data_IF_884873585442
#
_entry.id   IF_884873585442
#
_cell.length_a   1.000
_cell.length_b   1.000
_cell.length_c   1.000
_cell.angle_alpha   90.00
_cell.angle_beta   90.00
_cell.angle_gamma   90.00
#
_symmetry.space_group_name_H-M   'P 1'
#
loop_
_entity.id
_entity.type
_entity.pdbx_description
1 polymer ?
#
# COMPACT_ATOMS: atom_id res chain seq x y z
N UNK A 1 -18.24 35.03 6.20
CA UNK A 1 -18.87 33.86 6.07
C UNK A 1 -18.17 32.86 7.73
N UNK A 2 -18.67 33.03 8.45
CA UNK A 2 -17.91 32.75 10.21
C UNK A 2 -18.34 31.10 9.97
N UNK A 3 -17.69 29.97 9.91
CA UNK A 3 -17.90 28.53 9.79
C UNK A 3 -17.69 28.76 11.82
N UNK A 4 -18.98 28.63 12.23
CA UNK A 4 -18.97 27.99 13.72
C UNK A 4 -18.51 26.51 13.53
N UNK A 5 -17.57 26.29 14.21
CA UNK A 5 -17.07 25.09 15.05
C UNK A 5 -17.41 24.70 16.31
N UNK A 6 -18.46 24.17 16.64
CA UNK A 6 -19.06 23.86 18.11
C UNK A 6 -18.77 22.52 18.23
N UNK A 7 -17.36 22.59 18.88
CA UNK A 7 -16.95 20.69 19.52
C UNK A 7 -17.06 21.31 20.96
N UNK A 8 -17.88 20.27 21.59
CA UNK A 8 -18.64 20.48 22.99
C UNK A 8 -17.70 18.68 23.41
N UNK A 9 -16.33 18.94 24.09
CA UNK A 9 -16.41 17.63 24.98
C UNK A 9 -17.72 17.68 26.09
N UNK A 10 -17.88 15.85 25.77
CA UNK A 10 -18.64 15.78 27.29
C UNK A 10 -17.82 15.51 28.17
N UNK A 11 -17.98 16.44 29.56
CA UNK A 11 -17.33 16.14 30.79
C UNK A 11 -17.61 14.73 31.27
N UNK A 12 -16.49 14.02 31.56
CA UNK A 12 -16.53 12.67 32.76
C UNK A 12 -16.07 13.23 33.93
N UNK A 13 -16.99 12.07 34.88
CA UNK A 13 -17.42 10.97 35.11
C UNK A 13 -18.68 10.60 35.55
N UNK A 14 -20.11 10.77 34.70
CA UNK A 14 -20.83 10.27 34.98
C UNK A 14 -21.64 8.88 34.01
N UNK A 15 -20.18 8.67 33.20
CA UNK A 15 -20.66 7.62 31.98
C UNK A 15 -21.07 6.28 32.22
N UNK A 16 -20.96 6.30 33.45
CA UNK A 16 -21.31 4.48 34.24
C UNK A 16 -23.01 4.21 34.08
N UNK A 17 -23.86 5.19 34.14
CA UNK A 17 -25.03 4.79 34.74
C UNK A 17 -25.85 5.08 33.73
N UNK A 18 -25.84 4.64 32.19
CA UNK A 18 -26.95 4.78 31.36
C UNK A 18 -26.30 3.72 29.82
N UNK A 19 -25.78 2.63 30.47
CA UNK A 19 -26.00 1.66 29.42
C UNK A 19 -27.27 1.16 29.03
N UNK A 20 -27.71 2.01 28.60
CA UNK A 20 -28.88 1.51 27.39
C UNK A 20 -28.54 2.49 26.31
N UNK A 21 -28.28 1.74 25.30
CA UNK A 21 -28.01 2.37 24.03
C UNK A 21 -28.71 3.84 23.66
N UNK A 22 -27.58 4.75 23.41
CA UNK A 22 -27.95 6.11 22.99
C UNK A 22 -28.46 5.53 21.50
N UNK A 23 -29.51 5.91 21.30
CA UNK A 23 -30.01 6.09 20.41
C UNK A 23 -30.32 7.05 19.33
N UNK A 24 -29.45 7.23 18.28
CA UNK A 24 -29.64 9.03 17.06
C UNK A 24 -30.68 8.69 16.91
N UNK A 25 -31.42 9.98 17.50
CA UNK A 25 -32.55 10.33 17.08
C UNK A 25 -32.32 11.68 16.05
N UNK A 26 -33.73 12.14 15.33
CA UNK A 26 -33.43 13.01 14.89
C UNK A 26 -33.64 14.65 15.44
N UNK A 27 -34.45 14.62 16.81
CA UNK A 27 -33.73 15.46 17.49
C UNK A 27 -32.24 15.45 18.60
N UNK A 28 -31.95 14.56 18.45
CA UNK A 28 -30.92 14.63 19.11
C UNK A 28 -30.07 15.52 18.03
N UNK A 29 -29.90 14.86 16.84
CA UNK A 29 -28.96 15.48 16.21
C UNK A 29 -29.26 17.05 15.94
N UNK A 30 -30.55 17.65 15.75
CA UNK A 30 -31.19 19.06 15.50
C UNK A 30 -30.48 19.65 16.95
N UNK A 31 -30.49 19.23 17.95
CA UNK A 31 -30.32 19.58 19.07
C UNK A 31 -28.53 20.00 19.21
N UNK A 32 -27.47 19.04 18.92
CA UNK A 32 -26.74 18.64 18.80
C UNK A 32 -25.68 19.81 17.50
N UNK A 33 -26.33 20.10 16.43
CA UNK A 33 -25.82 21.03 15.02
C UNK A 33 -26.87 22.33 15.21
N UNK A 34 -27.88 22.60 16.25
CA UNK A 34 -28.55 23.56 16.31
C UNK A 34 -28.77 24.05 14.80
N UNK A 35 -29.34 23.15 13.72
CA UNK A 35 -30.18 23.31 12.46
C UNK A 35 -31.45 23.13 12.80
N UNK A 36 -32.29 23.71 11.51
CA UNK A 36 -33.83 23.37 11.87
C UNK A 36 -34.20 22.06 11.16
N UNK A 37 -33.53 21.54 10.22
CA UNK A 37 -33.04 20.58 9.20
C UNK A 37 -32.24 19.75 9.37
N UNK A 38 -32.70 18.26 8.98
CA UNK A 38 -31.43 16.99 8.67
C UNK A 38 -30.21 17.76 7.54
N UNK A 39 -31.78 18.05 6.61
CA UNK A 39 -30.61 18.84 5.83
C UNK A 39 -29.30 19.96 5.41
N UNK A 40 -29.46 20.58 6.37
CA UNK A 40 -28.67 21.52 6.73
C UNK A 40 -27.58 21.74 7.36
N UNK A 41 -27.69 20.28 7.92
CA UNK A 41 -26.21 19.81 8.75
C UNK A 41 -25.00 19.47 7.91
N UNK A 42 -23.93 19.90 8.01
CA UNK A 42 -22.83 20.16 7.13
C UNK A 42 -21.66 19.22 7.48
N UNK A 43 -21.66 19.51 9.08
CA UNK A 43 -20.60 18.92 10.15
C UNK A 43 -21.61 18.42 10.85
N UNK A 44 -21.22 16.94 11.61
CA UNK A 44 -21.61 15.91 12.52
C UNK A 44 -20.60 15.44 13.42
N UNK A 45 -20.41 15.41 14.21
CA UNK A 45 -19.34 15.15 15.56
C UNK A 45 -20.44 14.03 16.13
N UNK A 46 -20.09 12.47 16.45
CA UNK A 46 -20.84 11.91 17.29
C UNK A 46 -19.53 10.89 17.64
N UNK A 47 -18.82 11.34 18.51
CA UNK A 47 -17.51 10.96 19.27
C UNK A 47 -17.66 10.97 20.27
N UNK A 48 -16.95 9.67 21.02
CA UNK A 48 -17.13 9.17 22.77
C UNK A 48 -18.43 8.95 22.90
N UNK A 49 -19.70 8.21 22.43
CA UNK A 49 -21.05 8.11 22.21
C UNK A 49 -21.50 6.61 22.54
N UNK A 50 -19.95 5.91 22.39
CA UNK A 50 -20.55 4.12 22.91
C UNK A 50 -21.26 3.33 21.27
N UNK A 51 -21.34 4.03 20.47
CA UNK A 51 -22.09 3.53 19.32
C UNK A 51 -21.95 2.46 19.10
N UNK A 52 -22.36 1.51 18.17
CA UNK A 52 -22.29 0.31 17.40
C UNK A 52 -22.49 0.45 16.17
N UNK A 53 -23.87 1.15 15.84
CA UNK A 53 -24.76 1.43 14.67
C UNK A 53 -24.97 2.45 14.12
N UNK A 54 -25.25 3.02 13.02
CA UNK A 54 -26.16 4.46 12.58
C UNK A 54 -27.33 4.38 11.91
N UNK A 55 -28.03 4.83 12.33
CA UNK A 55 -29.90 4.33 12.11
C UNK A 55 -29.64 4.87 10.44
N UNK A 56 -29.78 4.19 9.50
CA UNK A 56 -29.80 4.36 7.75
C UNK A 56 -30.38 5.40 7.65
N UNK A 57 -32.19 5.65 8.21
CA UNK A 57 -33.36 5.97 7.62
C UNK A 57 -32.96 7.08 7.68
N UNK A 58 -32.04 7.74 9.14
CA UNK A 58 -32.36 8.71 9.21
C UNK A 58 -30.58 9.86 8.48
N UNK A 59 -29.68 9.06 8.80
CA UNK A 59 -28.35 9.47 7.26
C UNK A 59 -28.57 9.71 6.29
N UNK A 60 -29.35 8.94 5.69
CA UNK A 60 -29.75 9.50 4.32
C UNK A 60 -30.79 10.77 4.06
N UNK A 61 -30.77 11.17 5.42
CA UNK A 61 -31.60 12.10 5.36
C UNK A 61 -30.57 13.80 5.20
N UNK A 62 -29.34 13.10 5.97
CA UNK A 62 -27.96 14.08 6.01
C UNK A 62 -27.46 14.76 4.87
N UNK A 63 -28.19 15.32 3.53
CA UNK A 63 -28.03 15.48 2.22
C UNK A 63 -27.04 16.37 1.93
N UNK A 64 -26.23 16.65 3.16
CA UNK A 64 -25.40 18.00 2.54
C UNK A 64 -24.65 17.81 3.80
N UNK A 65 -24.04 16.60 4.03
CA UNK A 65 -23.04 16.38 5.22
C UNK A 65 -21.71 16.51 4.54
N UNK A 66 -20.55 16.92 4.55
CA UNK A 66 -19.42 17.50 4.51
C UNK A 66 -18.20 16.36 5.15
N UNK A 67 -18.81 16.71 6.53
CA UNK A 67 -17.48 15.90 7.56
C UNK A 67 -18.48 14.99 8.68
N UNK A 68 -17.80 14.15 9.17
CA UNK A 68 -18.78 12.91 9.85
C UNK A 68 -17.55 13.07 10.64
N UNK A 69 -17.82 12.72 11.88
CA UNK A 69 -16.82 12.08 13.30
C UNK A 69 -17.68 10.80 13.89
N UNK A 70 -17.38 10.10 14.00
CA UNK A 70 -17.57 8.51 14.68
C UNK A 70 -16.32 8.30 15.28
N UNK A 71 -15.62 8.63 15.91
CA UNK A 71 -14.54 8.40 16.24
C UNK A 71 -14.98 8.18 17.89
N UNK A 72 -13.94 7.33 18.63
CA UNK A 72 -13.82 6.97 19.55
C UNK A 72 -15.33 5.89 20.15
N UNK A 73 -16.19 5.02 19.82
CA UNK A 73 -16.84 4.44 19.78
C UNK A 73 -16.71 2.71 19.26
N UNK A 74 -18.21 1.76 19.47
CA UNK A 74 -17.76 0.65 19.47
C UNK A 74 -18.28 0.00 17.84
N UNK A 75 -17.71 0.67 16.83
CA UNK A 75 -18.44 -0.09 15.35
C UNK A 75 -17.39 -0.71 15.20
N UNK A 76 -17.87 -2.17 14.76
CA UNK A 76 -17.45 -3.09 14.20
C UNK A 76 -17.62 -3.28 12.80
N UNK A 77 -18.03 -2.38 11.92
CA UNK A 77 -18.38 -2.20 10.62
C UNK A 77 -19.34 -0.61 10.52
N UNK A 78 -19.30 -0.06 9.29
CA UNK A 78 -20.26 0.71 9.11
C UNK A 78 -21.37 0.19 8.20
N UNK A 79 -22.53 0.70 8.06
CA UNK A 79 -23.62 0.61 6.94
C UNK A 79 -22.81 0.78 5.75
N UNK A 80 -23.03 0.23 4.43
CA UNK A 80 -22.71 0.51 3.15
C UNK A 80 -23.58 1.34 2.51
N UNK A 81 -25.33 1.52 3.21
CA UNK A 81 -26.25 2.27 2.73
C UNK A 81 -26.67 3.61 3.20
N UNK A 82 -25.62 4.62 3.44
CA UNK A 82 -25.75 5.72 4.65
C UNK A 82 -25.56 6.93 3.49
N UNK A 83 -25.62 6.51 1.81
CA UNK A 83 -26.04 7.69 1.10
C UNK A 83 -25.06 9.36 1.16
N UNK A 84 -23.96 9.39 1.84
CA UNK A 84 -23.26 10.78 2.22
C UNK A 84 -22.74 11.05 0.94
N UNK A 85 -23.26 11.57 -0.49
CA UNK A 85 -23.15 12.03 -1.37
C UNK A 85 -22.05 12.74 -1.56
N UNK A 86 -21.98 13.79 -0.29
CA UNK A 86 -21.16 15.09 -0.37
C UNK A 86 -19.96 14.96 0.76
N UNK A 87 -19.96 13.81 1.49
CA UNK A 87 -18.68 13.93 2.38
C UNK A 87 -18.04 13.59 1.92
N UNK A 88 -16.86 14.89 2.61
CA UNK A 88 -15.52 14.87 2.22
C UNK A 88 -14.54 14.80 2.95
N UNK A 89 -14.86 14.34 4.48
CA UNK A 89 -14.15 13.66 5.74
C UNK A 89 -14.90 13.26 6.51
N UNK A 90 -14.19 11.91 6.90
CA UNK A 90 -15.24 10.94 7.76
C UNK A 90 -13.51 10.64 8.48
N UNK A 91 -13.60 11.06 9.95
CA UNK A 91 -13.06 10.12 10.99
C UNK A 91 -14.03 8.84 11.57
N UNK A 92 -13.53 7.93 11.77
CA UNK A 92 -13.64 6.49 12.35
C UNK A 92 -12.61 5.69 12.90
N UNK A 93 -11.83 6.70 13.45
CA UNK A 93 -10.46 6.18 14.60
C UNK A 93 -11.06 5.69 15.79
N UNK A 94 -10.30 5.04 16.54
CA UNK A 94 -10.30 4.72 17.65
C UNK A 94 -11.66 3.54 17.76
N UNK A 95 -12.25 3.04 16.68
CA UNK A 95 -13.19 1.90 17.13
C UNK A 95 -12.32 0.48 16.71
N UNK A 96 -13.45 -0.42 16.07
CA UNK A 96 -13.69 -2.09 16.18
C UNK A 96 -13.65 -2.61 14.63
N UNK A 97 -13.46 -1.80 13.53
CA UNK A 97 -13.69 -1.90 12.55
C UNK A 97 -12.77 -3.05 11.28
N UNK A 98 -13.25 -3.58 10.90
CA UNK A 98 -12.77 -5.45 10.67
C UNK A 98 -12.08 -4.75 8.93
N UNK A 99 -12.90 -4.36 8.25
CA UNK A 99 -12.35 -3.68 6.65
C UNK A 99 -13.53 -2.27 6.83
N UNK A 100 -12.70 -1.75 5.58
CA UNK A 100 -12.40 -0.69 5.11
C UNK A 100 -14.00 0.06 3.69
N UNK A 101 -14.47 -1.56 3.21
CA UNK A 101 -15.01 -1.67 2.36
C UNK A 101 -16.35 -0.53 2.04
N UNK A 102 -16.67 0.13 2.95
CA UNK A 102 -17.58 0.70 3.55
C UNK A 102 -17.77 2.21 2.92
N UNK A 103 -16.49 2.26 2.72
CA UNK A 103 -15.98 3.95 2.14
C UNK A 103 -16.08 4.20 0.31
N UNK A 104 -16.38 2.91 -0.03
CA UNK A 104 -16.96 2.70 -1.28
C UNK A 104 -18.08 4.02 -1.48
N UNK A 105 -19.71 3.78 -0.75
CA UNK A 105 -20.09 4.64 -0.31
C UNK A 105 -20.01 6.24 -0.57
N UNK A 106 -18.71 6.84 -0.28
CA UNK A 106 -18.55 8.53 -0.05
C UNK A 106 -17.16 8.67 -1.16
N UNK A 107 -18.06 9.00 -2.57
CA UNK A 107 -16.84 9.23 -3.83
C UNK A 107 -16.40 10.61 -4.04
N UNK A 108 -16.93 11.37 -2.95
CA UNK A 108 -16.33 12.59 -2.84
C UNK A 108 -15.25 12.91 -1.50
N UNK A 109 -14.59 11.60 -0.46
CA UNK A 109 -14.14 11.36 0.14
C UNK A 109 -12.75 12.09 -0.09
N UNK A 110 -12.46 13.44 0.86
CA UNK A 110 -10.90 13.64 0.97
C UNK A 110 -9.82 13.69 1.79
N UNK A 111 -10.73 13.47 2.54
CA UNK A 111 -9.90 13.07 4.49
C UNK A 111 -10.69 12.26 5.05
N UNK A 112 -9.70 10.57 5.57
CA UNK A 112 -10.11 9.61 6.23
C UNK A 112 -8.95 9.47 7.31
N UNK A 113 -9.35 9.21 8.57
CA UNK A 113 -9.24 8.55 9.78
C UNK A 113 -9.76 7.43 10.56
N UNK A 114 -8.98 6.72 10.50
CA UNK A 114 -8.92 5.26 10.69
C UNK A 114 -8.26 4.20 11.71
N UNK A 115 -7.34 5.30 12.41
CA UNK A 115 -6.47 4.80 13.36
C UNK A 115 -6.86 3.83 14.56
N UNK A 116 -6.34 2.99 14.77
CA UNK A 116 -6.94 2.59 16.32
C UNK A 116 -8.12 1.99 15.84
N UNK A 117 -8.07 1.08 15.04
CA UNK A 117 -9.30 0.62 14.63
C UNK A 117 -8.50 -1.20 14.40
N UNK A 118 -9.30 -2.32 13.78
CA UNK A 118 -8.51 -3.65 13.80
C UNK A 118 -8.61 -4.01 11.97
N UNK A 119 -7.78 -3.05 11.23
CA UNK A 119 -7.62 -2.65 10.14
C UNK A 119 -5.96 -2.88 9.70
N UNK A 120 -5.95 -3.59 8.79
CA UNK A 120 -4.12 -4.02 8.16
C UNK A 120 -3.38 -3.03 7.31
N UNK A 121 -2.72 -3.25 6.74
CA UNK A 121 -1.45 -2.35 5.62
C UNK A 121 -2.95 -2.13 4.36
N UNK A 122 -2.95 -3.48 3.83
CA UNK A 122 -4.28 -3.90 3.27
C UNK A 122 -5.11 -2.81 2.63
N UNK A 123 -6.19 -2.51 3.91
CA UNK A 123 -7.26 -1.75 4.27
C UNK A 123 -6.87 0.30 3.90
N UNK A 124 -5.84 0.30 4.05
CA UNK A 124 -4.90 1.71 3.17
C UNK A 124 -4.91 1.81 1.47
N UNK A 125 -4.56 0.63 1.27
CA UNK A 125 -4.64 0.48 -0.53
C UNK A 125 -5.98 0.44 -1.22
N UNK A 126 -7.21 -0.02 -0.41
CA UNK A 126 -8.29 -0.43 -0.85
C UNK A 126 -8.79 1.43 -0.77
N UNK A 127 -9.11 1.71 0.26
CA UNK A 127 -9.20 2.79 0.80
C UNK A 127 -9.52 3.80 -0.36
N UNK A 128 -7.71 3.94 -0.72
CA UNK A 128 -7.39 4.62 -1.84
C UNK A 128 -7.66 4.23 -3.47
N UNK A 129 -8.14 2.74 -3.67
CA UNK A 129 -8.37 2.19 -4.50
C UNK A 129 -10.47 2.89 -4.67
N UNK A 130 -10.90 2.87 -3.69
CA UNK A 130 -12.43 2.92 -3.38
C UNK A 130 -12.65 4.75 -4.24
N UNK A 131 -11.70 4.98 -3.49
CA UNK A 131 -11.97 6.58 -2.99
C UNK A 131 -10.85 7.43 -3.70
N UNK A 132 -10.58 7.88 -5.09
CA UNK A 132 -10.29 8.47 -6.13
C UNK A 132 -9.71 10.17 -5.87
N UNK A 133 -10.65 10.43 -5.11
CA UNK A 133 -10.28 11.70 -4.39
C UNK A 133 -9.75 12.04 -2.92
N UNK A 134 -9.25 10.76 -2.55
CA UNK A 134 -9.17 11.13 -0.86
C UNK A 134 -7.06 11.44 -1.18
N UNK A 135 -6.87 12.51 -0.36
CA UNK A 135 -6.12 13.23 -0.73
C UNK A 135 -5.04 12.96 0.84
N UNK A 136 -5.94 12.50 1.53
CA UNK A 136 -5.36 12.33 3.23
C UNK A 136 -6.08 10.91 4.13
N UNK A 137 -4.57 10.29 4.44
CA UNK A 137 -5.55 8.94 5.47
C UNK A 137 -4.74 9.55 6.58
N UNK A 138 -5.03 8.99 7.61
CA UNK A 138 -4.66 8.89 9.16
C UNK A 138 -3.47 10.35 9.43
N UNK A 139 -3.82 11.09 8.16
CA UNK A 139 -2.79 12.57 8.31
C UNK A 139 -1.64 12.55 7.32
N UNK A 140 -1.37 11.06 6.39
CA UNK A 140 -0.73 11.34 5.40
C UNK A 140 -1.18 11.55 4.48
N UNK A 141 -0.61 12.55 3.79
CA UNK A 141 -0.69 12.75 2.05
C UNK A 141 -0.24 12.00 1.15
N UNK A 142 -1.37 11.44 0.42
CA UNK A 142 -1.28 10.04 -0.13
C UNK A 142 -0.92 10.14 -2.12
N UNK A 143 -0.62 11.26 -2.43
CA UNK A 143 -0.53 11.71 -3.78
C UNK A 143 0.30 10.69 -4.48
N UNK A 144 1.73 10.31 -3.64
CA UNK A 144 2.22 9.06 -4.36
C UNK A 144 1.26 7.91 -4.36
N UNK A 145 0.59 7.53 -3.38
CA UNK A 145 -0.10 6.28 -3.38
C UNK A 145 -1.19 6.22 -4.24
N UNK A 146 -1.69 6.87 -4.67
CA UNK A 146 -2.56 7.14 -6.17
C UNK A 146 -2.28 6.33 -7.16
N UNK A 147 -0.55 6.55 -7.71
CA UNK A 147 0.40 6.50 -8.36
C UNK A 147 0.31 4.76 -8.40
N UNK A 148 0.54 4.38 -7.00
CA UNK A 148 0.87 3.39 -6.80
C UNK A 148 0.04 2.24 -6.75
N UNK A 149 -1.12 2.53 -6.75
CA UNK A 149 -2.76 1.44 -7.19
C UNK A 149 -3.18 1.48 -8.11
N UNK A 150 -2.76 2.39 -8.79
CA UNK A 150 -2.94 2.96 -10.48
C UNK A 150 -2.14 1.67 -10.87
N UNK A 151 -1.17 1.54 -10.78
CA UNK A 151 0.25 0.82 -11.84
C UNK A 151 0.05 -0.58 -10.94
N UNK A 152 -0.12 -0.96 -9.58
CA UNK A 152 -0.63 -2.16 -9.06
C UNK A 152 -2.45 -2.93 -9.78
N UNK A 153 -3.07 -1.88 -9.92
CA UNK A 153 -4.19 -1.76 -10.55
C UNK A 153 -3.92 -2.68 -12.03
N UNK A 154 -3.29 -1.43 -12.96
CA UNK A 154 -2.81 -2.08 -14.28
C UNK A 154 -2.25 -3.47 -14.59
N UNK A 155 -1.20 -3.40 -14.06
CA UNK A 155 -0.30 -4.69 -13.47
C UNK A 155 -1.18 -6.22 -13.50
N UNK A 156 -1.81 -6.09 -11.87
CA UNK A 156 -3.10 -7.03 -11.95
C UNK A 156 -4.12 -7.36 -13.20
N UNK A 157 -4.74 -6.39 -13.70
CA UNK A 157 -5.64 -5.96 -14.87
C UNK A 157 -4.74 -7.14 -16.17
N UNK A 158 -3.46 -6.81 -16.54
CA UNK A 158 -2.95 -7.18 -17.54
C UNK A 158 -2.76 -8.63 -17.18
N UNK A 159 -2.14 -9.39 -16.25
CA UNK A 159 -2.26 -10.19 -15.61
C UNK A 159 -3.57 -11.20 -15.81
N UNK A 160 -4.43 -10.25 -14.97
CA UNK A 160 -6.29 -11.23 -15.37
C UNK A 160 -6.60 -11.56 -16.63
N UNK A 161 -6.80 -10.32 -17.46
CA UNK A 161 -6.94 -10.21 -18.83
C UNK A 161 -5.99 -11.34 -19.31
N UNK A 162 -5.22 -11.19 -19.41
CA UNK A 162 -4.40 -12.83 -19.81
C UNK A 162 -5.10 -14.46 -19.54
N UNK A 163 -4.83 -14.40 -18.11
CA UNK A 163 -5.50 -15.92 -17.92
C UNK A 163 -6.75 -16.01 -18.34
N UNK A 164 -8.11 -15.05 -18.63
CA UNK A 164 -9.14 -14.37 -18.80
C UNK A 164 -9.62 -15.08 -20.69
N UNK A 165 -8.49 -14.16 -21.07
CA UNK A 165 -8.09 -14.43 -22.29
C UNK A 165 -7.69 -16.10 -23.08
N UNK A 166 -6.95 -16.66 -22.05
CA UNK A 166 -6.06 -18.12 -22.31
C UNK A 166 -7.74 -19.28 -22.23
N UNK A 167 -8.32 -18.71 -21.06
CA UNK A 167 -9.14 -19.95 -20.60
C UNK A 167 -10.79 -19.64 -20.64
N UNK A 168 -11.00 -18.42 -21.12
CA UNK A 168 -12.52 -17.85 -20.56
C UNK A 168 -13.32 -17.51 -21.98
N UNK A 169 -12.50 -16.60 -22.65
CA UNK A 169 -12.87 -16.68 -24.23
C UNK A 169 -13.37 -16.52 -25.20
N UNK A 170 -12.78 -18.03 -25.27
CA UNK A 170 -13.36 -18.75 -26.44
C UNK A 170 -14.97 -19.75 -25.62
N UNK A 171 -15.01 -20.09 -24.59
CA UNK A 171 -16.01 -20.44 -23.60
C UNK A 171 -17.07 -19.47 -23.30
N UNK A 172 -17.27 -18.07 -23.36
CA UNK A 172 -18.26 -17.38 -23.65
C UNK A 172 -18.78 -17.22 -24.66
N UNK A 173 -17.94 -16.78 -25.81
CA UNK A 173 -18.72 -17.10 -27.28
C UNK A 173 -20.20 -17.38 -27.42
N UNK A 174 -19.80 -19.23 -26.78
CA UNK A 174 -20.95 -20.21 -27.33
C UNK A 174 -22.23 -20.30 -26.31
N UNK A 175 -22.08 -19.59 -25.45
CA UNK A 175 -23.41 -19.92 -24.07
C UNK A 175 -24.06 -18.45 -24.15
N UNK A 176 -25.37 -18.50 -23.94
CA UNK A 176 -25.94 -17.39 -23.70
C UNK A 176 -26.24 -17.09 -21.98
N UNK A 177 -25.12 -16.61 -21.28
CA UNK A 177 -24.89 -16.49 -19.82
C UNK A 177 -26.05 -15.92 -19.11
N UNK A 178 -26.75 -16.62 -18.48
CA UNK A 178 -27.58 -16.46 -17.65
C UNK A 178 -27.49 -16.06 -16.25
N UNK A 179 -27.72 -15.51 -15.52
CA UNK A 179 -27.14 -14.88 -13.93
C UNK A 179 -26.68 -15.94 -12.99
N UNK A 180 -27.19 -16.85 -13.29
CA UNK A 180 -27.34 -18.01 -12.34
C UNK A 180 -25.54 -18.92 -12.64
N UNK A 181 -25.60 -18.87 -14.37
CA UNK A 181 -24.29 -19.50 -14.80
C UNK A 181 -23.15 -18.08 -14.98
N UNK A 182 -23.17 -17.08 -14.60
CA UNK A 182 -22.74 -16.06 -14.54
C UNK A 182 -21.86 -15.82 -12.94
N UNK A 183 -22.06 -16.37 -11.92
CA UNK A 183 -21.67 -16.67 -10.88
C UNK A 183 -20.91 -17.91 -10.71
N UNK A 184 -21.55 -19.14 -11.25
CA UNK A 184 -20.84 -20.15 -11.41
C UNK A 184 -19.57 -19.92 -12.40
N UNK A 185 -19.33 -19.49 -13.09
CA UNK A 185 -18.01 -18.77 -14.41
C UNK A 185 -17.24 -17.86 -13.42
N UNK A 186 -17.59 -16.74 -12.48
CA UNK A 186 -17.47 -16.18 -11.82
C UNK A 186 -16.27 -16.32 -10.96
N UNK A 187 -17.13 -17.72 -10.18
CA UNK A 187 -16.21 -18.80 -8.89
C UNK A 187 -15.52 -19.62 -9.15
N UNK A 188 -15.54 -20.16 -10.19
CA UNK A 188 -14.62 -21.19 -11.34
C UNK A 188 -12.99 -20.35 -11.77
N UNK A 189 -13.55 -18.85 -12.52
CA UNK A 189 -12.05 -18.26 -12.76
C UNK A 189 -11.70 -17.71 -11.54
N UNK A 190 -12.32 -17.00 -10.01
CA UNK A 190 -11.60 -16.54 -9.01
C UNK A 190 -10.53 -17.85 -8.96
N UNK A 191 -11.69 -19.14 -8.52
CA UNK A 191 -10.49 -19.97 -7.75
C UNK A 191 -8.98 -20.70 -9.23
N UNK A 192 -9.19 -20.41 -10.33
CA UNK A 192 -7.97 -20.50 -11.17
C UNK A 192 -7.24 -19.43 -10.92
N UNK A 193 -7.43 -17.97 -10.32
CA UNK A 193 -6.49 -17.36 -10.61
C UNK A 193 -6.06 -17.36 -9.39
N UNK A 194 -6.59 -17.44 -8.06
CA UNK A 194 -6.02 -18.50 -6.53
C UNK A 194 -4.80 -19.21 -6.89
N UNK A 195 -5.11 -20.38 -7.52
CA UNK A 195 -4.08 -21.81 -8.17
C UNK A 195 -3.01 -20.98 -8.47
N UNK A 196 -3.24 -20.08 -9.66
CA UNK A 196 -2.53 -19.62 -10.66
C UNK A 196 -1.04 -18.95 -9.49
N UNK A 197 -0.97 -18.66 -8.66
CA UNK A 197 -0.13 -17.89 -7.60
C UNK A 197 0.23 -16.53 -8.53
N UNK A 198 -0.66 -15.82 -8.64
CA UNK A 198 -0.53 -14.35 -9.11
C UNK A 198 -0.13 -13.44 -8.47
N UNK A 199 -0.70 -13.82 -7.29
CA UNK A 199 -0.63 -12.96 -6.06
C UNK A 199 0.83 -13.61 -5.09
N UNK A 200 2.15 -13.71 -4.85
CA UNK A 200 2.96 -14.38 -4.50
C UNK A 200 3.06 -13.11 -3.55
N UNK A 201 3.63 -13.63 -2.05
CA UNK A 201 3.98 -12.45 -1.12
C UNK A 201 2.58 -12.89 0.09
N UNK A 202 2.85 -12.72 1.48
CA UNK A 202 1.87 -12.57 2.02
C UNK A 202 1.20 -10.77 2.17
N UNK A 203 2.11 -10.07 1.82
CA UNK A 203 1.80 -8.83 1.60
C UNK A 203 0.68 -8.20 0.96
N UNK A 204 -0.05 -7.11 1.66
CA UNK A 204 -1.18 -7.07 0.92
C UNK A 204 -2.41 -7.74 0.18
N UNK A 205 -2.61 -9.51 1.38
CA UNK A 205 -3.12 -10.27 0.25
C UNK A 205 -4.33 -9.76 0.33
N UNK A 206 -5.04 -9.47 1.25
CA UNK A 206 -6.57 -8.48 1.02
C UNK A 206 -6.86 -7.37 0.37
N UNK A 207 -6.02 -6.74 -0.25
CA UNK A 207 -5.55 -5.76 -1.17
C UNK A 207 -5.76 -6.51 -2.42
N UNK A 208 -4.62 -7.07 -2.78
CA UNK A 208 -4.92 -8.42 -3.69
C UNK A 208 -5.86 -8.78 -4.44
N UNK A 209 -6.73 -9.57 -3.81
CA UNK A 209 -7.79 -10.57 -3.89
C UNK A 209 -8.98 -9.46 -4.02
N UNK A 210 -9.03 -8.28 -2.71
CA UNK A 210 -10.09 -7.28 -3.51
C UNK A 210 -9.90 -6.98 -5.32
N UNK A 211 -8.98 -6.62 -5.54
CA UNK A 211 -8.55 -6.37 -6.83
C UNK A 211 -8.23 -7.15 -8.04
N UNK A 212 -7.83 -8.24 -7.60
CA UNK A 212 -8.19 -9.41 -8.54
C UNK A 212 -10.15 -9.92 -8.47
N UNK A 213 -10.86 -9.44 -7.47
CA UNK A 213 -12.44 -9.86 -7.12
C UNK A 213 -12.78 -8.33 -8.19
N UNK A 214 -12.27 -6.90 -8.00
CA UNK A 214 -12.93 -5.69 -8.98
C UNK A 214 -12.65 -6.39 -10.47
N UNK A 215 -11.12 -6.56 -10.74
CA UNK A 215 -10.95 -6.78 -12.15
C UNK A 215 -11.90 -7.84 -12.89
N UNK A 216 -12.04 -8.78 -11.99
CA UNK A 216 -12.76 -10.26 -12.65
C UNK A 216 -14.07 -9.39 -13.28
N UNK A 217 -14.52 -8.84 -11.81
CA UNK A 217 -16.27 -8.09 -12.12
C UNK A 217 -16.51 -7.31 -13.16
N UNK A 218 -15.25 -6.09 -13.32
CA UNK A 218 -15.17 -5.59 -14.91
C UNK A 218 -14.33 -6.30 -16.25
N UNK A 219 -14.31 -7.21 -16.37
CA UNK A 219 -13.95 -8.17 -17.53
C UNK A 219 -15.06 -8.79 -18.00
N UNK A 220 -15.81 -9.14 -17.06
CA UNK A 220 -17.03 -10.23 -17.40
C UNK A 220 -18.28 -9.37 -17.55
N UNK A 221 -18.34 -7.66 -17.12
CA UNK A 221 -19.60 -7.01 -17.39
C UNK A 221 -19.22 -6.19 -18.42
N UNK A 222 -17.72 -6.13 -19.11
CA UNK A 222 -17.17 -5.98 -20.26
C UNK A 222 -17.80 -7.05 -21.86
N UNK A 223 -17.92 -8.26 -21.10
CA UNK A 223 -18.67 -9.16 -21.99
C UNK A 223 -19.93 -8.98 -22.76
N UNK A 224 -20.70 -8.76 -21.26
CA UNK A 224 -22.05 -8.70 -20.95
C UNK A 224 -22.14 -7.39 -21.99
N UNK A 225 -21.89 -6.39 -21.82
CA UNK A 225 -22.09 -5.19 -22.92
C UNK A 225 -21.71 -5.13 -24.58
N UNK A 226 -21.40 -6.22 -24.75
CA UNK A 226 -21.10 -6.23 -26.08
C UNK A 226 -21.78 -7.01 -26.90
N UNK A 227 -22.69 -7.53 -26.86
CA UNK A 227 -24.17 -7.96 -26.78
C UNK A 227 -25.23 -7.00 -27.66
N UNK A 228 -24.96 -6.06 -27.69
CA UNK A 228 -25.69 -4.92 -28.11
C UNK A 228 -25.22 -3.87 -28.83
N UNK A 229 -23.83 -3.92 -29.73
CA UNK A 229 -23.90 -2.73 -30.39
C UNK A 229 -22.86 -3.51 -31.60
N UNK A 230 -23.37 -3.79 -33.16
CA UNK A 230 -22.49 -4.15 -33.72
C UNK A 230 -22.08 -3.04 -34.84
N UNK A 231 -21.02 -2.63 -34.77
CA UNK A 231 -20.53 -1.91 -35.57
C UNK A 231 -18.88 -2.64 -36.08
N UNK A 232 -18.61 -2.36 -37.64
CA UNK A 232 -17.54 -3.14 -37.81
C UNK A 232 -16.15 -2.33 -37.73
N UNK A 233 -14.84 -3.04 -37.89
CA UNK A 233 -13.76 -2.61 -37.21
C UNK A 233 -12.96 -1.88 -38.69
N UNK A 234 -12.02 -0.75 -37.82
CA UNK A 234 -11.05 -0.15 -38.89
C UNK A 234 -9.64 -0.36 -38.18
N UNK A 235 -8.67 -0.77 -39.23
CA UNK A 235 -7.80 -0.68 -39.55
C UNK A 235 -6.18 -0.81 -38.68
N UNK A 236 -6.28 -1.72 -38.68
CA UNK A 236 -4.52 -1.90 -38.10
C UNK A 236 -3.41 -1.22 -39.38
N UNK A 237 -2.58 -0.72 -38.82
CA UNK A 237 -1.76 0.04 -39.87
C UNK A 237 -0.17 -0.87 -39.41
N UNK A 238 0.11 -1.65 -40.84
CA UNK A 238 1.59 -2.48 -40.48
C UNK A 238 2.54 -1.77 -40.71
N UNK A 239 3.57 -2.11 -39.97
CA UNK A 239 5.10 -2.02 -40.22
C UNK A 239 6.26 -3.14 -39.53
N UNK A 240 6.13 -3.89 -40.07
CA UNK A 240 7.36 -4.19 -41.13
C UNK A 240 8.59 -4.37 -40.64
N UNK A 241 8.98 -5.71 -40.15
CA UNK A 241 10.35 -5.99 -39.52
C UNK A 241 11.03 -6.26 -40.70
N UNK A 242 12.39 -5.66 -40.72
CA UNK A 242 13.35 -5.79 -41.49
C UNK A 242 14.60 -6.06 -40.74
N UNK A 243 15.08 -7.84 -40.97
CA UNK A 243 15.62 -8.43 -40.01
C UNK A 243 17.24 -7.79 -40.82
N UNK A 244 18.21 -7.51 -40.12
CA UNK A 244 19.45 -7.26 -40.47
C UNK A 244 20.50 -8.14 -39.18
N UNK A 245 21.19 -8.77 -39.84
CA UNK A 245 22.44 -9.70 -39.20
C UNK A 245 23.40 -8.94 -39.37
N UNK A 246 24.52 -8.92 -38.42
CA UNK A 246 25.97 -9.11 -38.44
C UNK A 246 26.57 -8.97 -37.64
N UNK A 247 27.58 -10.04 -37.42
CA UNK A 247 28.86 -10.50 -36.80
C UNK A 247 29.13 -9.82 -35.35
N UNK A 248 29.76 -10.73 -34.57
CA UNK A 248 30.61 -10.98 -33.42
C UNK A 248 32.28 -10.73 -33.93
N UNK A 249 32.77 -9.49 -33.74
CA UNK A 249 34.21 -10.10 -33.58
C UNK A 249 35.02 -9.49 -32.15
N UNK A 250 35.98 -10.62 -31.57
CA UNK A 250 36.20 -10.73 -30.53
C UNK A 250 37.78 -9.57 -30.42
N UNK A 251 37.45 -9.04 -29.44
CA UNK A 251 38.67 -8.55 -28.51
C UNK A 251 38.95 -9.16 -26.89
N UNK A 252 39.57 -10.19 -26.58
CA UNK A 252 40.05 -10.56 -25.70
C UNK A 252 40.97 -9.48 -25.05
N UNK A 253 41.52 -8.52 -24.18
CA UNK A 253 42.52 -8.14 -24.05
C UNK A 253 42.41 -7.91 -22.12
N UNK A 254 42.62 -9.04 -21.61
CA UNK A 254 42.32 -8.94 -19.86
C UNK A 254 44.04 -8.55 -19.18
N UNK A 255 44.34 -7.78 -19.44
CA UNK A 255 45.49 -7.40 -19.03
C UNK A 255 45.35 -7.41 -17.23
N UNK A 256 46.42 -8.48 -16.94
CA UNK A 256 46.27 -8.74 -15.09
C UNK A 256 46.46 -7.73 -14.35
N UNK A 257 45.32 -7.41 -13.61
CA UNK A 257 45.11 -6.32 -12.09
C UNK A 257 46.03 -7.11 -11.48
N UNK A 258 47.55 -6.74 -10.96
CA UNK A 258 47.73 -7.24 -9.31
C UNK A 258 46.76 -6.10 -8.36
N UNK A 259 46.35 -7.21 -7.28
CA UNK A 259 46.25 -6.60 -6.26
C UNK A 259 47.29 -5.68 -5.52
N UNK A 260 46.68 -4.58 -5.27
CA UNK A 260 47.83 -3.81 -4.13
C UNK A 260 47.59 -3.91 -2.72
N UNK A 261 48.65 -4.28 -2.06
CA UNK A 261 48.34 -4.54 -0.72
C UNK A 261 47.37 -3.56 -0.53
N UNK A 262 46.79 -3.86 0.81
CA UNK A 262 45.55 -2.68 1.30
C UNK A 262 46.72 -1.97 1.98
N UNK A 263 46.48 -1.05 1.90
CA UNK A 263 47.02 0.49 2.93
C UNK A 263 45.61 1.04 3.66
N UNK A 264 45.38 0.70 4.79
CA UNK A 264 44.24 1.11 5.66
C UNK A 264 45.30 1.19 6.78
N UNK A 265 46.08 2.53 6.86
CA UNK A 265 46.22 3.23 8.26
C UNK A 265 44.54 3.96 8.46
N UNK A 266 43.95 3.40 9.19
CA UNK A 266 42.72 3.91 9.47
C UNK A 266 42.80 4.65 10.39
N UNK A 267 42.38 6.32 10.26
CA UNK A 267 42.50 7.23 11.57
C UNK A 267 41.81 6.74 12.59
N UNK A 268 42.45 7.62 14.24
CA UNK A 268 41.90 7.38 15.20
C UNK A 268 40.79 7.76 15.33
N UNK A 269 39.67 6.53 15.74
CA UNK A 269 38.53 7.03 15.72
C UNK A 269 37.66 7.40 16.64
N UNK A 270 37.37 8.66 16.74
CA UNK A 270 36.82 9.31 18.15
C UNK A 270 36.22 8.33 18.80
N UNK A 271 36.09 8.66 20.00
CA UNK A 271 35.46 7.60 21.39
C UNK A 271 33.52 8.64 20.97
N UNK A 272 33.01 7.66 20.57
CA UNK A 272 31.65 7.78 20.24
C UNK A 272 31.04 7.17 21.40
N UNK A 273 29.88 8.59 22.00
CA UNK A 273 28.97 8.02 23.00
C UNK A 273 27.70 6.91 22.21
N UNK A 274 26.89 6.38 22.95
CA UNK A 274 26.15 5.60 22.27
C UNK A 274 24.50 6.34 22.79
N UNK A 275 24.01 7.21 22.28
CA UNK A 275 22.86 8.26 22.37
C UNK A 275 21.86 7.35 22.87
N UNK A 276 21.41 6.32 21.44
CA UNK A 276 20.16 5.90 21.48
C UNK A 276 20.49 4.09 21.57
N UNK A 277 19.67 3.33 22.60
CA UNK A 277 19.81 1.58 22.29
C UNK A 277 18.53 1.12 22.08
N UNK A 278 18.39 0.83 20.44
CA UNK A 278 17.22 0.22 19.75
C UNK A 278 17.01 -1.02 19.64
N UNK A 279 15.83 -1.70 20.45
CA UNK A 279 16.19 -3.25 19.77
C UNK A 279 14.81 -3.75 18.92
N UNK A 280 15.15 -3.59 17.42
CA UNK A 280 14.47 -3.17 16.49
C UNK A 280 13.92 -5.01 15.88
N UNK A 281 15.09 -5.35 16.14
CA UNK A 281 14.76 -7.17 15.33
C UNK A 281 14.85 -7.74 16.50
N UNK A 282 14.10 -7.21 17.60
CA UNK A 282 13.29 -8.44 18.49
C UNK A 282 12.66 -9.54 18.06
N UNK A 283 12.70 -10.40 17.67
CA UNK A 283 11.50 -11.36 17.59
C UNK A 283 10.47 -11.54 18.61
N UNK A 284 9.31 -11.20 18.07
CA UNK A 284 7.98 -11.44 18.71
C UNK A 284 7.61 -9.86 19.68
N UNK A 285 8.27 -8.87 19.30
CA UNK A 285 8.68 -8.02 20.33
C UNK A 285 9.05 -8.10 21.44
N UNK A 286 10.17 -9.70 21.92
CA UNK A 286 10.39 -10.00 23.34
C UNK A 286 11.73 -8.87 23.76
N UNK A 287 11.67 -8.57 25.07
CA UNK A 287 12.51 -7.26 25.33
C UNK A 287 14.04 -8.40 25.54
N UNK A 288 13.77 -9.48 25.95
CA UNK A 288 14.82 -10.52 26.55
C UNK A 288 15.21 -11.47 25.32
N UNK A 289 14.96 -11.09 24.27
CA UNK A 289 15.48 -11.51 22.58
C UNK A 289 16.68 -11.25 22.68
N UNK A 290 17.70 -12.09 22.92
CA UNK A 290 19.67 -12.12 22.66
C UNK A 290 19.87 -12.95 21.36
N UNK A 291 19.05 -13.62 20.77
CA UNK A 291 19.44 -14.32 19.59
C UNK A 291 19.74 -14.03 18.04
N UNK A 292 18.30 -12.87 18.06
CA UNK A 292 18.26 -12.35 17.26
C UNK A 292 19.64 -10.95 16.71
N UNK A 293 20.19 -11.35 15.88
CA UNK A 293 21.52 -10.60 15.29
C UNK A 293 21.20 -9.67 14.03
N UNK A 294 21.37 -8.32 14.18
CA UNK A 294 21.54 -7.50 13.30
C UNK A 294 22.89 -7.93 12.40
N UNK A 295 22.63 -8.27 10.75
CA UNK A 295 23.43 -8.56 10.00
C UNK A 295 24.30 -7.99 9.19
N UNK A 296 23.46 -6.62 8.53
CA UNK A 296 23.99 -5.46 8.44
C UNK A 296 23.07 -4.38 8.02
N UNK A 297 23.92 -3.66 7.93
CA UNK A 297 23.67 -1.71 7.98
C UNK A 297 24.05 -0.94 7.06
N UNK A 298 23.30 -0.16 6.72
CA UNK A 298 23.78 0.69 5.72
C UNK A 298 22.72 1.98 5.79
N UNK A 299 23.28 3.47 5.40
CA UNK A 299 22.13 4.27 5.66
C UNK A 299 22.03 4.66 4.48
N UNK A 300 21.00 5.30 4.37
CA UNK A 300 20.16 5.72 2.90
C UNK A 300 21.31 7.31 2.52
N UNK A 301 21.34 7.08 1.14
CA UNK A 301 21.94 8.13 0.45
C UNK A 301 20.99 9.48 0.07
N UNK A 302 21.77 10.36 0.33
CA UNK A 302 21.21 11.79 -0.11
C UNK A 302 20.88 11.84 -1.50
N UNK A 303 19.55 12.37 -1.72
CA UNK A 303 19.32 12.39 -3.31
C UNK A 303 19.92 13.55 -4.25
N UNK A 304 20.00 14.12 -3.29
CA UNK A 304 20.80 15.90 -4.28
C UNK A 304 22.52 15.75 -4.22
N UNK A 305 22.81 15.13 -3.33
CA UNK A 305 24.23 15.14 -3.06
C UNK A 305 24.98 13.47 -3.10
N UNK A 306 25.45 13.06 -4.04
CA UNK A 306 26.29 12.17 -4.28
C UNK A 306 27.58 11.83 -3.71
N UNK A 307 27.48 10.58 -2.21
CA UNK A 307 28.11 10.64 -1.42
C UNK A 307 28.38 10.57 -0.35
N UNK A 308 26.69 11.80 0.01
CA UNK A 308 26.36 11.96 1.51
C UNK A 308 25.77 11.12 1.53
N UNK A 309 25.08 10.86 2.91
CA UNK A 309 24.14 10.13 3.43
C UNK A 309 22.96 10.53 4.38
N UNK A 310 21.80 10.38 4.16
CA UNK A 310 20.76 10.95 5.30
C UNK A 310 21.41 10.37 6.85
N UNK A 311 20.46 10.75 7.84
CA UNK A 311 20.12 10.29 9.26
C UNK A 311 19.37 9.21 9.24
N UNK A 312 19.10 8.31 7.99
CA UNK A 312 17.98 7.16 8.19
C UNK A 312 19.15 6.32 7.80
N UNK A 313 18.89 5.01 8.96
CA UNK A 313 19.65 3.95 8.40
C UNK A 313 18.71 2.71 8.23
N UNK A 314 19.07 1.58 7.12
CA UNK A 314 18.57 0.38 6.88
C UNK A 314 19.51 -0.35 7.81
N UNK A 315 18.39 -1.59 8.53
CA UNK A 315 19.11 -2.81 9.50
C UNK A 315 18.43 -3.69 9.19
N UNK A 316 19.21 -4.59 8.48
CA UNK A 316 18.30 -5.93 8.63
C UNK A 316 18.80 -7.30 9.61
N UNK A 317 17.89 -8.24 10.15
CA UNK A 317 18.89 -8.86 10.80
C UNK A 317 17.12 -9.87 11.38
N UNK A 318 17.35 -11.15 11.52
CA UNK A 318 16.33 -12.32 11.42
C UNK A 318 15.05 -12.09 10.58
N UNK A 319 13.80 -12.15 10.59
CA UNK A 319 12.48 -12.23 9.60
C UNK A 319 12.51 -10.38 9.61
N UNK A 320 13.48 -10.15 9.69
CA UNK A 320 13.06 -8.34 9.92
C UNK A 320 13.60 -7.56 9.44
N UNK A 321 13.39 -6.07 8.88
CA UNK A 321 14.14 -5.50 8.21
C UNK A 321 13.56 -4.03 8.77
N UNK A 322 14.18 -2.95 9.47
CA UNK A 322 14.52 -1.74 9.80
C UNK A 322 14.45 -0.61 9.37
N UNK A 323 14.01 0.60 9.11
CA UNK A 323 14.46 1.79 8.80
C UNK A 323 14.09 3.27 10.60
N UNK A 324 15.68 3.34 10.69
CA UNK A 324 15.56 4.10 11.88
C UNK A 324 16.32 5.36 11.60
N UNK A 325 16.02 6.58 12.28
CA UNK A 325 16.76 7.56 12.07
C UNK A 325 17.32 7.80 13.09
N UNK A 326 18.33 8.04 12.61
CA UNK A 326 19.51 8.12 14.03
C UNK A 326 19.67 9.20 14.86
N UNK A 327 19.20 10.30 14.25
CA UNK A 327 19.10 11.99 15.34
C UNK A 327 17.65 11.58 16.02
N UNK A 328 16.76 10.85 15.95
CA UNK A 328 15.90 11.09 17.04
C UNK A 328 15.62 9.67 17.94
N UNK A 329 16.23 8.38 17.47
CA UNK A 329 16.32 7.51 17.80
C UNK A 329 15.10 6.30 16.82
N UNK A 330 13.96 6.79 16.16
CA UNK A 330 12.96 6.62 15.70
C UNK A 330 12.70 5.20 15.28
N UNK A 331 12.15 4.44 15.17
CA UNK A 331 11.64 3.50 14.28
C UNK A 331 11.04 3.65 13.20
N UNK A 332 11.37 4.71 11.71
CA UNK A 332 10.98 4.96 10.54
C UNK A 332 10.30 3.49 9.97
N UNK A 333 10.32 2.73 10.02
CA UNK A 333 9.70 1.39 9.43
C UNK A 333 10.41 -0.14 9.67
N UNK A 334 9.21 -0.72 10.02
CA UNK A 334 9.79 -2.15 10.29
C UNK A 334 8.82 -3.19 9.22
N UNK A 335 9.53 -3.86 8.22
CA UNK A 335 8.93 -4.95 7.76
C UNK A 335 9.67 -5.95 7.74
N UNK A 336 8.48 -7.07 8.09
CA UNK A 336 8.21 -8.12 8.28
C UNK A 336 7.74 -9.32 7.66
N UNK A 337 9.21 -10.43 7.14
CA UNK A 337 8.66 -11.04 6.35
C UNK A 337 8.75 -12.54 6.88
N UNK A 338 8.50 -13.45 7.32
CA UNK A 338 8.02 -14.77 8.12
C UNK A 338 8.88 -16.16 6.90
N UNK A 339 9.70 -16.40 7.55
CA UNK A 339 10.20 -17.78 6.78
C UNK A 339 11.76 -17.24 6.02
N UNK A 340 11.89 -15.72 5.63
CA UNK A 340 12.28 -15.01 5.25
C UNK A 340 13.99 -14.73 6.73
N UNK A 341 14.83 -15.17 6.19
CA UNK A 341 16.02 -14.41 7.16
C UNK A 341 17.38 -13.50 6.64
N UNK A 342 16.78 -12.23 6.65
CA UNK A 342 17.70 -11.31 6.14
C UNK A 342 19.04 -11.08 6.59
N UNK A 343 20.16 -11.07 5.54
CA UNK A 343 21.44 -11.09 5.89
C UNK A 343 21.98 -9.84 5.10
N UNK A 344 21.28 -9.49 4.61
CA UNK A 344 21.99 -8.21 3.90
C UNK A 344 21.51 -6.98 2.90
N UNK A 345 21.56 -6.18 2.85
CA UNK A 345 20.96 -4.53 2.61
C UNK A 345 22.10 -3.69 1.69
N UNK A 346 21.73 -3.27 0.82
CA UNK A 346 22.08 -2.13 -0.35
C UNK A 346 21.21 -1.36 -0.91
N UNK A 347 21.71 0.07 -0.79
CA UNK A 347 21.00 1.32 -1.09
C UNK A 347 21.01 1.54 -2.89
N UNK A 348 20.15 1.96 -3.30
CA UNK A 348 20.27 2.05 -4.80
C UNK A 348 19.47 3.67 -5.05
N UNK A 349 20.27 4.70 -5.80
CA UNK A 349 18.84 6.21 -5.94
C UNK A 349 18.34 5.92 -7.63
N UNK A 350 17.27 5.45 -7.79
CA UNK A 350 17.16 5.80 -9.25
C UNK A 350 16.22 6.95 -9.58
N UNK A 351 16.24 7.46 -11.18
CA UNK A 351 15.23 8.19 -11.75
C UNK A 351 13.97 7.92 -12.39
N UNK A 352 12.93 8.65 -12.08
CA UNK A 352 11.88 7.99 -12.54
C UNK A 352 11.38 8.92 -13.90
N UNK A 353 11.49 8.54 -14.60
CA UNK A 353 11.20 9.70 -16.06
C UNK A 353 9.56 9.10 -15.96
N UNK A 354 9.04 10.64 -15.44
CA UNK A 354 7.79 10.86 -16.03
C UNK A 354 7.07 11.14 -17.06
N UNK A 355 5.99 10.70 -17.99
CA UNK A 355 5.97 11.01 -19.73
C UNK A 355 5.40 11.68 -19.57
N UNK A 356 5.50 13.09 -18.63
CA UNK A 356 4.83 14.21 -18.89
C UNK A 356 6.09 15.59 -18.75
N UNK A 357 7.37 15.37 -18.88
CA UNK A 357 7.97 16.52 -19.48
C UNK A 357 8.30 17.79 -18.09
N UNK A 358 8.18 16.95 -17.18
CA UNK A 358 8.66 17.95 -15.90
C UNK A 358 8.98 16.94 -14.86
N UNK A 359 10.72 17.45 -14.84
CA UNK A 359 11.52 16.86 -14.10
C UNK A 359 11.71 15.48 -14.10
N UNK A 360 12.62 14.66 -14.04
CA UNK A 360 13.42 13.60 -13.56
C UNK A 360 13.66 13.54 -11.78
N UNK A 361 12.32 12.85 -11.15
CA UNK A 361 12.25 12.21 -9.84
C UNK A 361 13.00 11.43 -9.49
N UNK A 362 14.01 11.93 -8.58
CA UNK A 362 15.41 10.38 -8.22
C UNK A 362 14.12 10.51 -6.71
N UNK A 363 14.27 8.76 -6.50
CA UNK A 363 13.85 8.11 -5.59
C UNK A 363 15.28 6.94 -4.98
N UNK A 364 15.13 6.76 -3.40
CA UNK A 364 15.72 5.99 -3.24
C UNK A 364 15.02 4.51 -3.47
N UNK A 365 15.73 4.14 -2.97
CA UNK A 365 15.61 2.22 -3.24
C UNK A 365 16.19 1.35 -2.55
N UNK A 366 15.43 0.38 -1.39
CA UNK A 366 16.48 -0.57 -0.61
C UNK A 366 16.55 -1.80 -1.03
N UNK A 367 17.36 -2.35 -1.46
CA UNK A 367 17.47 -3.72 -1.99
C UNK A 367 18.12 -4.42 -0.35
N UNK A 368 17.09 -5.48 -0.49
CA UNK A 368 17.20 -6.56 0.88
C UNK A 368 17.76 -7.83 0.21
N UNK A 369 18.21 -9.21 0.70
CA UNK A 369 18.11 -10.50 0.35
C UNK A 369 19.05 -11.07 1.79
N UNK A 370 18.30 -12.64 1.31
CA UNK A 370 18.85 -13.54 2.88
C UNK A 370 18.45 -15.00 2.27
N UNK A 371 18.12 -15.71 3.42
CA UNK A 371 18.03 -17.08 3.02
C UNK A 371 17.08 -17.67 2.13
N UNK A 372 16.14 -16.93 1.84
CA UNK A 372 15.15 -17.49 0.45
C UNK A 372 15.77 -17.16 -0.88
N UNK A 373 17.04 -16.66 -1.21
CA UNK A 373 17.62 -16.17 -2.28
C UNK A 373 16.65 -15.34 -3.55
N UNK A 374 15.84 -14.51 -2.73
CA UNK A 374 15.22 -13.78 -3.31
C UNK A 374 15.83 -12.43 -2.77
N UNK A 375 15.94 -11.69 -4.20
CA UNK A 375 16.01 -10.11 -3.44
C UNK A 375 14.82 -9.25 -3.22
N UNK A 376 15.02 -8.68 -2.29
CA UNK A 376 13.26 -7.78 -2.43
C UNK A 376 13.91 -6.34 -2.90
N UNK A 377 13.04 -5.77 -3.24
CA UNK A 377 13.38 -4.38 -3.58
C UNK A 377 12.20 -3.40 -3.11
N UNK A 378 12.81 -2.51 -2.01
CA UNK A 378 11.45 -1.92 -0.78
C UNK A 378 11.60 -0.39 -1.53
N UNK A 379 10.35 0.23 -1.35
CA UNK A 379 10.66 1.89 -1.60
C UNK A 379 10.16 2.16 -0.29
N UNK A 380 11.24 2.87 0.71
CA UNK A 380 10.92 3.44 2.07
C UNK A 380 10.11 4.23 2.56
N UNK A 381 9.76 5.15 1.81
CA UNK A 381 8.68 5.68 1.44
C UNK A 381 7.08 5.56 1.42
N UNK A 382 7.19 4.27 1.46
CA UNK A 382 5.82 3.54 0.70
C UNK A 382 5.48 2.10 2.22
N UNK A 383 6.92 2.18 2.39
CA UNK A 383 7.17 0.38 3.44
C UNK A 383 6.67 -0.51 2.36
N UNK A 384 6.77 -0.50 1.41
CA UNK A 384 6.28 -1.50 0.13
C UNK A 384 7.12 -2.55 -0.76
N UNK A 385 7.08 -3.88 -0.18
CA UNK A 385 8.20 -4.39 -1.40
C UNK A 385 7.64 -4.14 -2.91
N UNK A 386 8.06 -3.56 -3.90
CA UNK A 386 7.50 -3.39 -5.26
C UNK A 386 7.99 -4.72 -5.49
N UNK A 387 9.15 -4.93 -5.91
CA UNK A 387 9.37 -6.53 -6.94
C UNK A 387 10.69 -7.08 -6.26
N UNK A 388 10.23 -8.59 -6.41
CA UNK A 388 11.21 -9.55 -6.28
C UNK A 388 12.18 -9.85 -7.32
N UNK A 389 13.38 -10.14 -7.44
CA UNK A 389 14.21 -10.55 -8.35
C UNK A 389 14.60 -11.95 -7.60
N UNK A 390 14.42 -12.88 -8.24
CA UNK A 390 14.59 -14.34 -8.14
C UNK A 390 15.61 -14.81 -9.57
N UNK A 391 17.13 -14.93 -8.48
CA UNK A 391 17.61 -15.95 -9.16
C UNK A 391 19.21 -17.04 -8.67
N UNK A 392 18.91 -16.76 -7.67
CA UNK A 392 19.73 -17.29 -6.04
C UNK A 392 18.69 -18.83 -5.93
N UNK A 393 19.60 -19.83 -5.89
CA UNK A 393 19.42 -21.12 -5.42
C UNK A 393 19.65 -21.70 -3.93
N UNK A 394 20.38 -20.45 -3.58
CA UNK A 394 21.26 -20.31 -2.17
C UNK A 394 21.05 -19.01 -1.65
N UNK A 395 21.52 -18.62 -0.01
CA UNK A 395 21.08 -17.75 0.65
C UNK A 395 21.88 -16.25 0.05
N UNK A 396 21.89 -15.43 0.19
CA UNK A 396 22.09 -14.56 -0.65
C UNK A 396 22.74 -13.65 0.63
N UNK A 397 24.20 -13.50 0.75
CA UNK A 397 25.01 -13.29 1.32
C UNK A 397 25.56 -11.79 2.05
N UNK A 398 24.87 -11.11 0.27
CA UNK A 398 26.00 -9.40 0.18
C UNK A 398 25.44 -9.22 -1.23
N UNK A 399 24.75 -7.96 -1.25
CA UNK A 399 23.92 -7.33 -2.02
C UNK A 399 25.37 -5.97 -2.16
N UNK A 400 25.16 -5.67 -3.49
CA UNK A 400 26.36 -4.39 -4.13
C UNK A 400 25.49 -3.25 -4.97
N UNK A 401 25.45 -2.64 -4.85
CA UNK A 401 25.08 -1.44 -5.98
C UNK A 401 25.95 -0.69 -6.77
N UNK A 402 26.41 -0.81 -8.10
CA UNK A 402 27.28 -0.05 -8.90
C UNK A 402 27.50 1.45 -8.67
N UNK A 403 28.62 1.84 -7.97
CA UNK A 403 28.97 3.37 -7.89
C UNK A 403 28.08 4.21 -8.61
N UNK A 404 28.14 3.89 -10.46
CA UNK A 404 27.90 4.98 -11.61
C UNK A 404 26.76 4.53 -11.97
N UNK A 405 26.19 3.20 -12.19
CA UNK A 405 25.41 2.96 -12.30
C UNK A 405 23.87 1.94 -11.20
N UNK A 406 23.15 3.31 -10.83
CA UNK A 406 22.23 2.67 -10.06
C UNK A 406 20.94 1.50 -10.58
N UNK A 407 21.51 1.73 -11.59
CA UNK A 407 20.10 0.23 -12.04
C UNK A 407 20.72 -1.35 -11.78
N UNK A 408 22.20 -1.09 -11.80
CA UNK A 408 23.18 -2.22 -11.88
C UNK A 408 22.72 -2.86 -10.33
N UNK A 409 22.41 -4.20 -9.41
CA UNK A 409 22.77 -4.57 -8.32
C UNK A 409 23.44 -6.06 -8.63
N UNK A 410 24.79 -6.46 -7.73
CA UNK A 410 25.23 -7.06 -7.59
C UNK A 410 24.89 -8.35 -6.89
N UNK A 411 24.59 -9.45 -6.56
CA UNK A 411 24.55 -10.15 -5.98
C UNK A 411 25.18 -11.36 -5.52
N UNK A 412 25.63 -11.93 -4.48
CA UNK A 412 26.21 -12.71 -4.04
C UNK A 412 25.91 -14.00 -3.32
N UNK A 413 26.34 -15.38 -3.51
CA UNK A 413 25.93 -16.50 -2.97
C UNK A 413 26.73 -16.99 -2.09
N UNK A 414 26.39 -17.50 -0.84
CA UNK A 414 27.34 -18.43 -0.09
C UNK A 414 26.66 -20.12 -0.50
#
# INVERSE_FOLDING_TARGET
>A
MWTVQVTVKLKEPEAAVIMSALEVTEEFLLNQTGCKKLSDIKQLSLSELGLTHLPVALFNRLTNLEELDISDNNFTSVSPSLNLKKLTKLDCSQNQLTDIQFVAQFPKLEELYTQNNNLDASDRYIAVALCPKLQRYNKTREASLHQVVSNLRIKLRSQVKSVWEARYKSKLKTDNLTNNNFQTVLSQFMNDLRKQKLIEGKDLLKYKEFMLESVAQELMHSVQGNSHAGVSPRKRRRIEETEDEENYENTNHFSKIQPKPCILNLPDVPDYDPVHFVRCHAKDNNPSDNRTKVWKCAFEPELDNPGETTNIVATCGGDILCLLDCSTGKLMMRYKLPKEHFFTVAWTTVCSSTSSGRGSKRTNILATGGKLGIVHLIHPAQHLCYAELKGHTKYISSLLVHPEEPTWLFSKNR
#
